data_IF_770026176190
#
_entry.id   IF_770026176190
#
_cell.length_a   1.000
_cell.length_b   1.000
_cell.length_c   1.000
_cell.angle_alpha   90.00
_cell.angle_beta   90.00
_cell.angle_gamma   90.00
#
_symmetry.space_group_name_H-M   'P 1'
#
loop_
_entity.id
_entity.type
_entity.pdbx_description
1 polymer ?
#
# COMPACT_ATOMS: atom_id res chain seq x y z
N UNK A 1 -2.09 -20.60 25.78
CA UNK A 1 -2.80 -20.47 24.03
C UNK A 1 -3.69 -21.71 23.71
N UNK A 2 -4.59 -21.37 22.98
CA UNK A 2 -5.48 -22.42 22.71
C UNK A 2 -5.22 -23.55 21.76
N UNK A 3 -5.47 -24.65 22.18
CA UNK A 3 -4.51 -25.70 21.33
C UNK A 3 -5.19 -26.23 20.23
N UNK A 4 -6.30 -25.70 19.81
CA UNK A 4 -7.05 -25.73 19.09
C UNK A 4 -6.39 -24.72 17.39
N UNK A 5 -5.85 -23.90 18.06
CA UNK A 5 -5.15 -22.85 17.43
C UNK A 5 -3.53 -23.18 16.97
N UNK A 6 -3.21 -24.26 17.65
CA UNK A 6 -1.63 -24.91 17.63
C UNK A 6 -1.78 -25.77 16.73
N UNK A 7 -2.48 -26.67 16.94
CA UNK A 7 -3.29 -27.78 15.72
C UNK A 7 -3.79 -27.23 14.45
N UNK A 8 -4.50 -26.17 14.42
CA UNK A 8 -4.86 -25.84 12.81
C UNK A 8 -3.03 -25.00 12.26
N UNK A 9 -2.60 -24.04 13.26
CA UNK A 9 -1.03 -23.68 12.63
C UNK A 9 -0.14 -24.47 12.33
N UNK A 10 -0.16 -25.88 13.13
CA UNK A 10 0.79 -26.93 12.82
C UNK A 10 0.26 -27.56 11.49
N UNK A 11 -0.90 -27.68 11.55
CA UNK A 11 -1.69 -28.51 10.15
C UNK A 11 -1.04 -27.30 8.81
N UNK A 12 -1.16 -26.16 8.70
CA UNK A 12 -0.98 -25.45 7.92
C UNK A 12 0.52 -25.69 7.43
N UNK A 13 1.52 -25.32 8.23
CA UNK A 13 2.84 -24.99 8.46
C UNK A 13 3.06 -26.39 7.94
N UNK A 14 2.91 -27.27 7.89
CA UNK A 14 3.30 -28.64 7.08
C UNK A 14 2.99 -28.39 6.12
N UNK A 15 2.35 -27.95 5.48
CA UNK A 15 2.25 -28.07 3.67
C UNK A 15 2.71 -26.48 3.53
N UNK A 16 3.40 -25.81 4.39
CA UNK A 16 4.31 -24.38 3.66
C UNK A 16 5.76 -24.74 2.89
N UNK A 17 5.81 -24.38 1.73
CA UNK A 17 7.18 -24.36 1.01
C UNK A 17 8.10 -23.84 1.65
N UNK A 18 9.10 -23.71 2.73
CA UNK A 18 10.25 -22.66 3.19
C UNK A 18 11.81 -23.45 2.47
N UNK A 19 12.63 -21.81 2.30
CA UNK A 19 13.63 -22.24 1.72
C UNK A 19 14.92 -21.02 2.65
N UNK A 20 16.20 -21.68 2.90
CA UNK A 20 17.04 -20.98 2.95
C UNK A 20 17.26 -19.58 2.00
N UNK A 21 17.05 -18.28 2.28
CA UNK A 21 18.05 -17.64 1.56
C UNK A 21 19.30 -17.52 1.37
N UNK A 22 19.83 -18.11 2.27
CA UNK A 22 21.34 -18.08 2.22
C UNK A 22 21.54 -19.43 1.03
N UNK A 23 21.34 -20.52 0.90
CA UNK A 23 21.15 -21.60 -0.36
C UNK A 23 21.29 -20.46 -1.49
N UNK A 24 20.32 -19.78 -1.41
CA UNK A 24 19.92 -18.83 -2.66
C UNK A 24 21.09 -17.81 -3.38
N UNK A 25 21.14 -17.58 -2.48
CA UNK A 25 22.59 -16.31 -2.38
C UNK A 25 23.61 -16.82 -2.67
N UNK A 26 24.07 -17.94 -2.27
CA UNK A 26 25.05 -18.73 -2.36
C UNK A 26 25.00 -19.00 -4.06
N UNK A 27 24.34 -19.62 -4.48
CA UNK A 27 24.26 -20.09 -5.79
C UNK A 27 24.27 -18.61 -6.53
N UNK A 28 23.47 -17.99 -6.32
CA UNK A 28 23.20 -16.38 -7.08
C UNK A 28 24.95 -15.62 -7.19
N UNK A 29 25.19 -15.32 -6.13
CA UNK A 29 26.83 -14.53 -5.98
C UNK A 29 27.66 -14.93 -7.47
N UNK A 30 28.12 -16.42 -7.62
CA UNK A 30 29.02 -16.79 -8.45
C UNK A 30 28.55 -16.31 -10.14
N UNK A 31 27.19 -15.96 -10.44
CA UNK A 31 26.53 -15.60 -11.38
C UNK A 31 26.42 -13.92 -11.55
N UNK A 32 26.18 -13.43 -10.80
CA UNK A 32 26.07 -11.51 -10.50
C UNK A 32 27.57 -11.71 -10.44
N UNK A 33 28.48 -12.13 -9.80
CA UNK A 33 29.90 -11.53 -10.20
C UNK A 33 29.84 -11.18 -11.66
N UNK A 34 29.94 -12.62 -12.14
CA UNK A 34 30.41 -12.92 -13.44
C UNK A 34 30.04 -12.38 -14.66
N UNK A 35 28.27 -11.33 -14.32
CA UNK A 35 27.96 -10.48 -14.90
C UNK A 35 28.19 -9.50 -14.70
N UNK A 36 29.45 -9.13 -13.91
CA UNK A 36 29.74 -7.71 -13.21
C UNK A 36 28.26 -6.86 -12.45
N UNK A 37 27.33 -7.44 -12.12
CA UNK A 37 26.13 -7.04 -11.46
C UNK A 37 26.73 -6.89 -9.92
N UNK A 38 27.95 -7.62 -9.42
CA UNK A 38 28.33 -7.04 -8.10
C UNK A 38 29.73 -7.37 -8.60
N UNK A 39 29.95 -6.09 -7.83
CA UNK A 39 31.66 -5.69 -7.67
C UNK A 39 32.61 -6.54 -6.72
N UNK A 40 33.00 -7.67 -6.98
CA UNK A 40 34.09 -8.00 -5.69
C UNK A 40 35.03 -7.37 -4.82
N UNK A 41 34.91 -5.97 -5.55
CA UNK A 41 35.66 -4.45 -4.71
C UNK A 41 34.29 -3.89 -4.00
N UNK A 42 33.58 -4.58 -3.54
CA UNK A 42 32.63 -3.38 -2.97
C UNK A 42 31.28 -4.62 -2.56
N UNK A 43 31.79 -5.45 -2.04
CA UNK A 43 30.46 -6.43 -1.69
C UNK A 43 29.31 -6.62 -0.88
N UNK A 44 28.57 -5.03 -1.54
CA UNK A 44 27.62 -5.49 -0.81
C UNK A 44 26.41 -5.45 -1.60
N UNK A 45 25.43 -6.35 -1.42
CA UNK A 45 24.63 -7.12 -1.98
C UNK A 45 23.45 -6.52 -1.24
N UNK A 46 21.87 -5.44 -2.15
CA UNK A 46 20.86 -4.93 -1.95
C UNK A 46 19.70 -6.19 -2.28
N UNK A 47 19.05 -6.53 -1.15
CA UNK A 47 18.10 -7.05 -1.36
C UNK A 47 16.69 -6.59 -0.94
N UNK A 48 16.03 -6.57 -1.78
CA UNK A 48 14.46 -5.97 -1.20
C UNK A 48 13.78 -8.01 -1.04
N UNK A 49 13.00 -7.37 0.41
CA UNK A 49 12.21 -8.73 0.51
C UNK A 49 10.47 -8.20 0.78
N UNK A 50 9.61 -9.16 -0.76
CA UNK A 50 8.17 -8.80 -0.96
C UNK A 50 7.47 -9.82 -0.01
N UNK A 51 6.26 -9.20 0.51
CA UNK A 51 5.14 -10.07 0.82
C UNK A 51 3.69 -10.03 0.68
N UNK A 52 2.75 -10.94 0.10
CA UNK A 52 1.31 -10.89 -0.85
C UNK A 52 0.08 -11.77 -0.09
N UNK A 53 -0.64 -11.75 0.23
CA UNK A 53 -1.55 -13.01 0.79
C UNK A 53 -2.51 -12.52 -0.50
N UNK A 54 -2.52 -14.06 -1.46
CA UNK A 54 -3.39 -14.02 -2.22
C UNK A 54 -4.46 -15.00 -2.51
N UNK A 55 -5.88 -14.17 -3.24
CA UNK A 55 -6.80 -15.36 -2.96
C UNK A 55 -6.79 -16.17 -4.07
N UNK A 56 -5.99 -17.45 -3.90
CA UNK A 56 -6.23 -18.95 -5.19
C UNK A 56 -7.11 -19.03 -5.52
N UNK A 57 -8.08 -19.58 -4.70
CA UNK A 57 -9.76 -19.97 -5.13
C UNK A 57 -10.41 -19.24 -4.05
N UNK A 58 -11.64 -19.69 -4.59
CA UNK A 58 -12.78 -19.22 -3.43
C UNK A 58 -13.12 -19.42 -1.89
N UNK A 59 -11.71 -20.06 -1.92
CA UNK A 59 -11.88 -21.09 -0.31
C UNK A 59 -10.64 -21.06 0.47
N UNK A 60 -9.52 -20.91 -0.35
CA UNK A 60 -8.20 -20.46 -0.20
C UNK A 60 -7.14 -19.58 0.06
N UNK A 61 -6.72 -19.05 0.44
CA UNK A 61 -5.67 -17.98 0.47
C UNK A 61 -4.27 -18.69 0.40
N UNK A 62 -3.31 -17.99 0.29
CA UNK A 62 -2.03 -18.11 0.22
C UNK A 62 -1.15 -16.82 0.28
N UNK A 63 -0.17 -16.97 1.13
CA UNK A 63 0.58 -15.72 1.34
C UNK A 63 1.79 -16.43 0.85
N UNK A 64 2.31 -15.38 -0.08
CA UNK A 64 3.93 -15.81 -0.74
C UNK A 64 4.48 -14.66 -0.20
N UNK A 65 6.37 -15.60 -0.14
CA UNK A 65 6.88 -14.14 0.20
C UNK A 65 8.11 -14.11 -0.61
N UNK A 66 8.57 -13.62 -1.43
CA UNK A 66 9.71 -13.46 -1.74
C UNK A 66 10.88 -12.46 -2.00
N UNK A 67 12.18 -12.74 -2.42
CA UNK A 67 13.14 -12.05 -2.67
C UNK A 67 13.93 -11.63 -3.98
N UNK A 68 14.02 -10.02 -4.22
CA UNK A 68 15.22 -9.82 -5.34
C UNK A 68 15.94 -8.97 -5.24
N UNK A 69 16.97 -9.44 -6.13
CA UNK A 69 18.59 -8.69 -6.10
C UNK A 69 18.51 -6.99 -6.29
N UNK A 70 18.47 -6.20 -5.29
CA UNK A 70 17.98 -4.71 -6.53
C UNK A 70 19.02 -4.28 -7.39
N UNK A 71 20.74 -4.87 -7.12
CA UNK A 71 21.91 -4.71 -7.90
C UNK A 71 21.08 -4.78 -9.43
N UNK A 72 20.41 -5.76 -9.77
CA UNK A 72 20.12 -6.33 -10.70
C UNK A 72 18.89 -5.73 -11.80
N UNK A 73 19.19 -4.16 -11.19
CA UNK A 73 18.23 -3.21 -12.21
C UNK A 73 16.98 -3.80 -13.19
N UNK A 74 17.65 -3.81 -14.12
CA UNK A 74 17.21 -4.09 -15.52
C UNK A 74 15.90 -5.53 -15.39
N UNK A 75 16.16 -6.39 -14.67
CA UNK A 75 15.24 -7.72 -14.55
C UNK A 75 14.36 -7.75 -13.34
N UNK A 76 14.35 -6.59 -12.50
CA UNK A 76 13.79 -6.03 -10.83
C UNK A 76 12.44 -6.86 -11.24
N UNK A 77 11.66 -6.34 -12.45
CA UNK A 77 10.62 -6.27 -12.96
C UNK A 77 10.14 -7.69 -13.82
N UNK A 78 11.29 -8.50 -13.58
CA UNK A 78 10.61 -10.07 -14.32
C UNK A 78 10.38 -11.23 -12.95
N UNK A 79 9.32 -11.45 -13.15
CA UNK A 79 9.33 -13.04 -12.28
C UNK A 79 9.79 -13.70 -12.35
N UNK A 80 11.05 -14.38 -13.02
CA UNK A 80 11.84 -15.37 -12.99
C UNK A 80 13.18 -14.75 -11.59
N UNK A 81 13.11 -13.61 -11.72
CA UNK A 81 14.00 -13.01 -10.49
C UNK A 81 13.88 -12.29 -9.07
N UNK A 82 12.01 -12.92 -9.01
CA UNK A 82 11.54 -12.98 -7.41
C UNK A 82 12.10 -14.43 -7.25
N UNK A 83 12.87 -14.56 -6.03
CA UNK A 83 13.22 -15.74 -5.90
C UNK A 83 12.05 -16.18 -4.51
N UNK A 84 10.91 -17.18 -4.48
CA UNK A 84 10.00 -17.92 -3.56
C UNK A 84 10.91 -18.22 -2.62
N UNK A 85 10.91 -17.80 -0.93
CA UNK A 85 11.35 -17.55 -0.26
C UNK A 85 10.40 -18.70 0.66
N UNK A 86 9.14 -18.41 1.03
CA UNK A 86 7.71 -18.82 1.67
C UNK A 86 6.98 -19.06 0.53
N UNK A 87 6.21 -19.93 0.63
CA UNK A 87 4.42 -20.49 0.30
C UNK A 87 3.61 -21.34 1.20
N UNK A 88 2.87 -20.62 1.77
CA UNK A 88 1.98 -21.40 2.87
C UNK A 88 0.41 -21.05 2.27
N UNK A 89 -0.32 -22.12 2.76
CA UNK A 89 -1.91 -21.64 2.59
C UNK A 89 -2.45 -21.07 4.13
N UNK A 90 -3.03 -20.04 3.74
CA UNK A 90 -3.03 -19.67 5.12
C UNK A 90 -3.50 -17.68 4.84
N UNK A 91 -3.54 -17.10 5.71
CA UNK A 91 -3.93 -15.45 6.04
C UNK A 91 -2.63 -14.71 6.69
N UNK A 92 -2.27 -13.76 6.32
CA UNK A 92 -0.97 -12.94 6.80
C UNK A 92 -1.25 -12.94 8.34
N UNK A 93 -2.01 -13.33 9.22
CA UNK A 93 -2.05 -13.64 10.40
C UNK A 93 -1.01 -13.90 11.32
N UNK A 94 -0.11 -13.08 12.19
CA UNK A 94 0.75 -12.79 12.88
C UNK A 94 1.82 -14.25 13.21
N UNK A 95 0.81 -15.20 13.90
CA UNK A 95 1.07 -16.37 14.26
C UNK A 95 1.82 -17.18 13.63
N UNK A 96 0.90 -17.13 12.77
CA UNK A 96 1.36 -18.43 11.05
C UNK A 96 2.40 -17.48 10.52
N UNK A 97 2.83 -16.50 10.40
CA UNK A 97 3.83 -15.60 9.96
C UNK A 97 4.60 -15.75 10.51
N UNK A 98 4.82 -15.52 12.06
CA UNK A 98 5.95 -15.78 12.97
C UNK A 98 6.68 -17.40 12.84
N UNK A 99 5.83 -18.23 12.98
CA UNK A 99 6.58 -19.72 12.88
C UNK A 99 6.91 -20.10 11.48
N UNK A 100 6.32 -19.47 9.92
CA UNK A 100 6.53 -19.63 9.36
C UNK A 100 7.72 -19.08 8.38
N UNK A 101 8.37 -17.72 9.12
CA UNK A 101 9.24 -16.71 9.00
C UNK A 101 10.30 -16.75 9.84
N UNK A 102 10.58 -17.96 10.50
CA UNK A 102 11.23 -18.11 11.62
C UNK A 102 12.52 -18.40 10.81
N UNK A 103 13.08 -19.18 9.88
CA UNK A 103 14.25 -19.44 9.39
C UNK A 103 14.78 -18.77 8.28
N UNK A 104 13.77 -17.96 7.62
CA UNK A 104 14.31 -16.47 7.15
C UNK A 104 14.56 -15.58 7.95
N UNK A 105 13.77 -14.89 9.20
CA UNK A 105 14.56 -14.40 9.91
C UNK A 105 16.18 -14.49 10.52
N UNK A 106 16.03 -15.77 11.28
CA UNK A 106 17.28 -16.38 11.42
C UNK A 106 18.17 -16.12 10.70
N UNK A 107 18.14 -16.35 9.16
CA UNK A 107 19.03 -16.33 8.00
C UNK A 107 19.29 -14.54 8.02
N UNK A 108 18.48 -14.04 8.07
CA UNK A 108 18.83 -12.34 7.64
C UNK A 108 19.21 -11.93 9.02
N UNK A 109 19.24 -12.22 9.79
CA UNK A 109 19.96 -12.37 11.35
C UNK A 109 21.19 -11.94 11.08
N UNK A 110 21.39 -13.77 10.94
CA UNK A 110 22.97 -13.96 10.71
C UNK A 110 23.52 -13.44 8.99
N UNK A 111 23.03 -12.84 8.27
CA UNK A 111 23.34 -12.01 6.83
C UNK A 111 23.15 -10.68 7.36
N UNK A 112 22.90 -9.91 8.47
CA UNK A 112 22.93 -8.68 8.90
C UNK A 112 23.48 -8.48 10.21
N UNK A 113 23.54 -8.99 11.09
CA UNK A 113 24.18 -8.57 12.48
C UNK A 113 24.29 -8.92 13.67
N UNK A 114 23.09 -10.04 13.67
CA UNK A 114 22.83 -10.94 14.73
C UNK A 114 22.07 -9.67 16.07
N UNK A 115 20.67 -9.91 16.03
CA UNK A 115 19.47 -9.25 16.37
C UNK A 115 17.96 -9.44 16.08
N UNK A 116 17.00 -9.51 17.56
CA UNK A 116 15.84 -10.45 17.18
C UNK A 116 14.12 -9.66 16.64
N UNK A 117 13.68 -9.69 15.84
CA UNK A 117 12.05 -9.35 15.53
C UNK A 117 10.93 -8.45 16.19
N UNK A 118 11.03 -7.13 15.27
CA UNK A 118 9.81 -6.39 15.13
C UNK A 118 9.54 -5.86 13.25
N UNK A 119 8.26 -5.71 12.47
CA UNK A 119 6.60 -5.46 12.36
C UNK A 119 5.84 -5.15 12.59
N UNK A 120 4.26 -4.99 12.16
CA UNK A 120 3.87 -3.56 11.96
C UNK A 120 2.52 -3.53 13.17
N UNK A 121 2.00 -2.68 13.14
CA UNK A 121 0.55 -2.21 13.65
C UNK A 121 -0.80 -2.50 12.28
N UNK A 122 -2.04 -2.49 12.93
CA UNK A 122 -3.24 -2.53 11.94
C UNK A 122 -3.25 -0.75 10.93
N UNK A 123 -3.78 -0.78 10.01
CA UNK A 123 -4.14 0.18 9.31
C UNK A 123 -5.08 1.07 9.65
N UNK A 124 -6.01 -0.17 10.60
CA UNK A 124 -7.62 0.33 11.13
C UNK A 124 -7.29 1.05 12.80
N UNK A 125 -5.75 1.00 13.08
CA UNK A 125 -5.43 1.47 14.37
C UNK A 125 -5.98 3.19 14.76
N UNK A 126 -6.08 3.25 15.38
CA UNK A 126 -5.90 5.27 15.90
C UNK A 126 -3.98 5.63 15.76
N UNK A 127 -2.77 4.88 15.81
CA UNK A 127 -1.99 4.54 15.79
C UNK A 127 -1.49 3.89 14.53
N UNK A 128 -1.98 4.21 13.40
CA UNK A 128 -1.91 3.35 11.95
C UNK A 128 0.06 3.35 11.33
N UNK A 129 0.53 4.55 11.28
CA UNK A 129 1.62 5.04 10.68
C UNK A 129 2.67 4.29 11.28
N UNK A 130 3.26 3.71 10.42
CA UNK A 130 4.62 2.60 10.68
C UNK A 130 5.76 3.83 11.29
N UNK A 131 5.93 5.26 10.54
CA UNK A 131 7.17 6.03 10.77
C UNK A 131 6.94 6.45 11.44
N UNK A 132 5.96 7.55 11.64
CA UNK A 132 5.79 8.42 12.83
C UNK A 132 4.57 8.15 14.13
N UNK A 133 4.12 9.24 14.78
CA UNK A 133 3.30 9.39 15.86
C UNK A 133 1.92 9.84 15.84
N UNK A 134 1.93 9.81 14.63
CA UNK A 134 0.51 10.44 14.22
C UNK A 134 -0.44 9.51 14.78
N UNK A 135 -1.48 10.30 15.03
CA UNK A 135 -3.55 9.81 15.30
C UNK A 135 -4.11 10.25 14.54
N UNK A 136 -5.15 9.29 14.40
CA UNK A 136 -6.19 9.01 13.30
C UNK A 136 -6.93 10.77 13.46
N UNK A 137 -6.65 11.21 13.90
CA UNK A 137 -7.39 12.36 14.13
C UNK A 137 -6.65 13.77 13.82
N UNK A 138 -5.30 13.54 13.52
CA UNK A 138 -4.11 14.74 13.16
C UNK A 138 -3.94 14.67 11.42
N UNK A 139 -4.26 13.61 10.74
CA UNK A 139 -4.60 13.15 9.64
C UNK A 139 -4.83 14.53 8.47
N UNK A 140 -5.14 15.29 8.95
CA UNK A 140 -5.50 16.45 8.52
C UNK A 140 -4.73 18.00 8.56
N UNK A 141 -4.03 17.29 9.51
CA UNK A 141 -3.19 18.99 9.84
C UNK A 141 -2.18 19.38 8.59
N UNK A 142 -2.33 20.03 8.30
CA UNK A 142 -1.11 20.49 6.89
C UNK A 142 -0.16 20.91 7.19
N UNK A 143 -0.06 21.53 8.30
CA UNK A 143 0.70 22.39 8.61
C UNK A 143 2.05 21.68 9.55
N UNK A 144 1.90 20.40 10.07
CA UNK A 144 2.51 19.73 10.50
C UNK A 144 3.25 18.89 10.01
N UNK A 145 4.41 19.67 9.94
CA UNK A 145 5.95 18.12 9.60
C UNK A 145 5.97 16.89 10.16
N UNK A 146 4.70 15.85 9.13
CA UNK A 146 5.62 14.43 10.02
C UNK A 146 6.66 13.81 9.31
N UNK A 147 7.26 13.65 9.71
CA UNK A 147 8.99 12.74 9.32
C UNK A 147 8.71 11.26 10.08
N UNK A 148 9.56 10.72 9.01
CA UNK A 148 10.10 8.98 9.75
C UNK A 148 11.35 9.63 11.16
N UNK A 149 10.12 9.53 12.12
CA UNK A 149 10.50 9.99 13.65
C UNK A 149 10.25 8.31 14.81
N UNK A 150 10.04 7.20 14.21
CA UNK A 150 10.06 6.07 15.45
C UNK A 150 11.36 5.63 15.22
N UNK A 151 12.27 5.01 15.83
CA UNK A 151 13.50 4.22 15.92
C UNK A 151 13.40 2.99 16.10
N UNK A 152 14.28 2.61 15.74
CA UNK A 152 14.04 0.46 15.60
C UNK A 152 13.76 -0.08 17.21
N UNK A 153 15.59 0.55 18.09
CA UNK A 153 16.30 0.60 19.13
C UNK A 153 15.05 0.66 19.70
N UNK A 154 14.72 1.74 20.16
CA UNK A 154 13.41 2.04 20.96
C UNK A 154 12.39 0.72 21.39
N UNK A 155 12.01 0.29 20.02
CA UNK A 155 10.97 -0.73 19.64
C UNK A 155 11.85 -2.24 20.18
N UNK A 156 13.26 -2.12 19.92
CA UNK A 156 13.64 -3.61 20.12
C UNK A 156 14.05 -3.56 21.51
N UNK A 157 14.20 -2.98 22.55
CA UNK A 157 14.29 -2.81 23.98
C UNK A 157 13.18 -2.46 24.73
N UNK A 158 11.65 -1.93 24.31
CA UNK A 158 10.41 -1.93 24.79
C UNK A 158 9.49 -2.10 23.29
N UNK A 159 8.79 -2.62 23.00
CA UNK A 159 7.67 -2.88 22.13
C UNK A 159 6.63 -1.93 22.35
N UNK A 160 6.29 -1.72 23.29
CA UNK A 160 4.99 -0.53 23.77
C UNK A 160 5.42 0.90 23.85
N UNK A 161 6.89 1.19 23.57
CA UNK A 161 7.38 2.18 23.79
C UNK A 161 6.60 3.48 23.12
N UNK A 162 6.39 2.96 22.11
CA UNK A 162 5.30 3.94 20.65
C UNK A 162 3.84 3.08 20.67
N UNK A 163 2.92 4.04 21.12
CA UNK A 163 1.08 3.69 21.06
C UNK A 163 1.07 2.74 19.97
N UNK A 164 0.01 2.30 20.46
CA UNK A 164 -0.29 0.85 19.30
C UNK A 164 0.12 -0.15 18.38
N UNK A 165 1.22 0.39 19.13
CA UNK A 165 2.21 -1.52 19.22
C UNK A 165 1.60 -2.55 19.88
N UNK A 166 1.08 -3.35 19.72
CA UNK A 166 0.27 -4.61 21.01
C UNK A 166 1.08 -5.55 20.68
N UNK A 167 2.17 -6.11 20.30
CA UNK A 167 3.15 -7.69 20.23
C UNK A 167 4.17 -7.17 19.97
N UNK A 168 5.35 -7.82 20.11
CA UNK A 168 7.07 -7.06 19.77
C UNK A 168 7.49 -7.74 18.30
N UNK A 169 7.82 -6.39 17.20
CA UNK A 169 7.20 -6.68 15.53
C UNK A 169 7.07 -7.61 14.74
N UNK A 170 7.48 -7.92 13.45
CA UNK A 170 8.18 -9.00 13.21
C UNK A 170 9.90 -8.96 12.60
N UNK A 171 10.43 -8.40 12.21
CA UNK A 171 11.73 -8.20 11.73
C UNK A 171 12.50 -6.90 12.12
N UNK A 172 12.86 -6.83 13.63
CA UNK A 172 13.73 -5.85 13.85
C UNK A 172 15.25 -5.26 13.36
N UNK A 173 15.38 -6.56 12.59
CA UNK A 173 17.15 -5.86 12.15
C UNK A 173 16.93 -4.84 11.19
N UNK A 174 15.96 -4.77 10.59
CA UNK A 174 15.94 -3.69 9.43
C UNK A 174 15.17 -2.71 10.27
N UNK A 175 15.79 -1.19 9.83
CA UNK A 175 15.44 0.09 10.50
C UNK A 175 14.25 0.63 10.02
N UNK A 176 13.54 1.11 10.79
CA UNK A 176 11.98 1.57 9.99
C UNK A 176 11.98 2.26 8.82
N UNK A 177 13.20 3.00 9.02
CA UNK A 177 12.97 3.97 7.92
C UNK A 177 13.63 2.85 6.65
N UNK A 178 13.69 1.80 6.51
CA UNK A 178 14.10 0.72 5.16
C UNK A 178 13.10 -0.02 5.04
N UNK A 179 11.26 0.33 5.66
CA UNK A 179 10.37 -0.33 5.63
C UNK A 179 9.56 0.55 4.56
N UNK A 180 9.63 0.44 3.27
CA UNK A 180 9.04 1.31 2.45
C UNK A 180 7.41 1.35 1.70
N UNK A 181 6.80 1.79 1.31
CA UNK A 181 5.35 2.23 0.84
C UNK A 181 5.41 1.21 -0.87
N UNK A 182 4.48 0.58 -0.71
CA UNK A 182 4.39 -0.26 -2.82
C UNK A 182 3.64 0.97 -2.93
N UNK A 183 4.18 1.50 -4.17
CA UNK A 183 3.36 2.28 -4.62
C UNK A 183 1.90 1.72 -5.41
N UNK A 184 1.59 0.30 -5.88
CA UNK A 184 0.64 -0.48 -5.90
C UNK A 184 -0.10 0.09 -5.45
N UNK A 185 0.20 -0.64 -3.79
CA UNK A 185 -1.12 -0.31 -2.78
C UNK A 185 -0.97 1.06 -2.87
N UNK A 186 -0.74 1.91 -2.77
CA UNK A 186 -0.81 3.88 -2.89
C UNK A 186 -1.95 3.70 -3.69
N UNK A 187 -1.88 3.65 -4.97
CA UNK A 187 -3.31 3.74 -6.20
C UNK A 187 -3.57 3.29 -5.84
N UNK A 188 -4.04 1.79 -5.77
CA UNK A 188 -5.07 0.63 -5.38
C UNK A 188 -5.69 1.38 -4.39
N UNK A 189 -5.37 1.76 -2.85
CA UNK A 189 -6.36 2.09 -2.23
C UNK A 189 -6.80 3.73 -2.13
N UNK A 190 -5.99 4.64 -2.49
CA UNK A 190 -6.45 5.97 -2.89
C UNK A 190 -7.50 6.16 -3.87
N UNK A 191 -7.50 5.43 -5.18
CA UNK A 191 -8.16 5.10 -5.76
C UNK A 191 -9.49 4.11 -5.54
N UNK A 192 -9.46 3.40 -4.87
CA UNK A 192 -11.04 3.24 -4.11
C UNK A 192 -11.50 3.82 -3.11
N UNK A 193 -10.99 4.79 -2.66
CA UNK A 193 -10.86 5.94 -1.48
C UNK A 193 -12.21 6.64 -2.38
N UNK A 194 -11.08 7.39 -3.62
CA UNK A 194 -11.88 8.42 -4.73
C UNK A 194 -13.08 7.75 -5.35
N UNK A 195 -13.22 6.63 -5.77
CA UNK A 195 -14.62 6.02 -6.19
C UNK A 195 -15.54 5.31 -5.23
N UNK A 196 -14.95 5.30 -4.33
CA UNK A 196 -15.97 5.46 -2.86
C UNK A 196 -16.81 6.47 -2.29
N UNK A 197 -16.11 7.68 -2.91
CA UNK A 197 -16.57 8.62 -2.20
C UNK A 197 -17.60 8.88 -3.31
N UNK A 198 -17.33 9.54 -4.90
CA UNK A 198 -18.28 9.30 -5.62
C UNK A 198 -19.43 8.67 -5.42
N UNK A 199 -19.42 7.33 -5.57
CA UNK A 199 -20.41 6.54 -5.24
C UNK A 199 -21.37 6.77 -4.12
N UNK A 200 -20.92 7.62 -2.98
CA UNK A 200 -21.53 7.45 -1.70
C UNK A 200 -21.99 9.01 -2.16
N UNK A 201 -21.59 9.81 -3.20
CA UNK A 201 -22.23 11.28 -3.59
C UNK A 201 -23.22 11.31 -4.40
N UNK A 202 -23.12 9.92 -4.88
CA UNK A 202 -24.29 9.66 -5.89
C UNK A 202 -25.64 8.77 -5.17
N UNK A 203 -24.98 8.08 -3.80
CA UNK A 203 -26.12 7.49 -2.66
C UNK A 203 -27.25 8.52 -2.42
N UNK A 204 -26.56 10.04 -1.75
CA UNK A 204 -26.67 10.97 -0.94
C UNK A 204 -27.71 11.99 -1.90
N UNK A 205 -27.43 11.68 -3.48
CA UNK A 205 -28.16 12.61 -3.77
C UNK A 205 -29.75 11.49 -4.42
N UNK A 206 -29.84 10.47 -3.46
CA UNK A 206 -31.17 9.80 -4.08
C UNK A 206 -31.27 9.12 -5.47
N UNK A 207 -30.95 9.57 -6.66
CA UNK A 207 -30.48 8.70 -8.01
C UNK A 207 -30.01 7.69 -7.89
N UNK A 208 -29.26 7.17 -7.04
CA UNK A 208 -28.46 6.12 -7.00
C UNK A 208 -29.24 4.79 -7.98
N UNK A 209 -30.70 4.41 -8.29
CA UNK A 209 -30.75 3.30 -8.50
C UNK A 209 -30.85 3.59 -10.32
N UNK A 210 -31.05 4.87 -10.66
CA UNK A 210 -30.62 5.37 -12.02
C UNK A 210 -29.57 5.21 -12.15
N UNK A 211 -28.52 5.88 -11.87
CA UNK A 211 -26.97 5.89 -11.65
C UNK A 211 -26.45 4.72 -12.18
N UNK A 212 -26.43 3.68 -11.24
CA UNK A 212 -26.31 2.48 -11.23
C UNK A 212 -26.28 1.71 -12.56
N UNK A 213 -27.32 2.23 -13.23
CA UNK A 213 -27.27 1.46 -15.08
C UNK A 213 -26.28 2.32 -16.04
N UNK A 214 -26.32 3.57 -15.14
CA UNK A 214 -24.86 4.82 -16.36
C UNK A 214 -23.69 4.28 -15.70
N UNK A 215 -23.75 4.06 -14.74
CA UNK A 215 -22.40 3.78 -14.48
C UNK A 215 -21.83 2.35 -14.90
N UNK A 216 -22.89 1.20 -14.91
CA UNK A 216 -22.41 -0.15 -15.68
C UNK A 216 -21.73 0.52 -17.37
N UNK A 217 -22.59 1.75 -17.89
CA UNK A 217 -22.30 2.01 -19.35
C UNK A 217 -20.87 2.12 -19.36
N UNK A 218 -21.40 3.32 -18.25
CA UNK A 218 -19.67 4.19 -18.59
C UNK A 218 -18.41 3.33 -18.60
N UNK A 219 -18.49 2.17 -17.26
CA UNK A 219 -17.59 1.48 -17.43
C UNK A 219 -17.31 0.37 -18.55
N UNK A 220 -18.45 0.20 -19.10
CA UNK A 220 -18.27 -0.90 -20.49
C UNK A 220 -17.76 -0.21 -21.62
N UNK A 221 -18.16 1.70 -21.92
CA UNK A 221 -17.10 1.89 -22.73
C UNK A 221 -15.66 3.01 -22.48
N UNK A 222 -15.36 2.42 -21.36
CA UNK A 222 -13.83 2.66 -21.08
C UNK A 222 -13.50 1.32 -21.05
N UNK A 223 -14.28 0.05 -21.39
CA UNK A 223 -13.19 -1.06 -21.68
C UNK A 223 -13.19 -2.01 -19.93
N UNK A 224 -14.05 -1.52 -19.38
CA UNK A 224 -14.29 -2.64 -17.72
C UNK A 224 -15.17 -2.67 -17.39
N UNK A 225 -15.00 -4.34 -16.81
CA UNK A 225 -16.25 -5.13 -16.60
C UNK A 225 -16.51 -4.92 -15.01
N UNK A 226 -18.27 -4.02 -15.10
CA UNK A 226 -18.60 -3.73 -13.82
C UNK A 226 -20.06 -3.95 -13.59
N UNK A 227 -20.17 -4.29 -12.44
CA UNK A 227 -21.44 -4.72 -12.03
C UNK A 227 -21.74 -4.44 -10.23
N UNK A 228 -23.40 -4.13 -10.03
CA UNK A 228 -23.68 -3.83 -8.32
C UNK A 228 -24.66 -5.40 -8.47
N UNK A 229 -24.42 -5.53 -7.18
CA UNK A 229 -25.52 -6.55 -6.31
C UNK A 229 -25.82 -6.50 -4.79
N UNK A 230 -27.18 -6.53 -4.46
CA UNK A 230 -27.09 -6.13 -2.85
C UNK A 230 -26.56 -7.47 -2.05
N UNK A 231 -26.05 -7.38 -1.29
CA UNK A 231 -25.57 -8.16 -0.09
C UNK A 231 -26.70 -9.08 0.63
N UNK A 232 -26.69 -10.71 0.83
CA UNK A 232 -27.91 -10.97 0.67
C UNK A 232 -28.73 -11.29 1.69
N UNK A 233 -27.73 -11.01 2.90
CA UNK A 233 -28.47 -10.13 4.17
C UNK A 233 -28.43 -9.05 4.97
N UNK A 234 -28.60 -7.87 3.72
CA UNK A 234 -28.76 -6.77 3.98
C UNK A 234 -29.15 -5.44 3.04
N UNK A 235 -30.04 -4.79 3.02
CA UNK A 235 -29.95 -3.39 1.48
C UNK A 235 -28.92 -2.69 1.26
N UNK A 236 -27.69 -3.40 1.90
CA UNK A 236 -26.13 -2.58 1.42
C UNK A 236 -26.04 -2.91 0.15
N UNK A 237 -25.79 -1.82 -1.21
CA UNK A 237 -24.78 -2.14 -2.33
C UNK A 237 -23.30 -2.65 -2.10
N UNK A 238 -23.06 -3.75 -2.85
CA UNK A 238 -21.80 -4.00 -3.37
C UNK A 238 -21.32 -4.40 -4.70
N UNK A 239 -20.10 -3.79 -5.19
CA UNK A 239 -20.04 -3.55 -6.44
C UNK A 239 -18.22 -4.53 -6.71
N UNK A 240 -18.02 -4.60 -8.09
CA UNK A 240 -17.18 -5.08 -8.33
C UNK A 240 -15.69 -4.15 -8.01
N UNK A 241 -15.06 -5.34 -7.40
CA UNK A 241 -13.62 -5.17 -7.00
C UNK A 241 -13.04 -5.26 -8.41
N UNK A 242 -11.98 -3.93 -8.51
CA UNK A 242 -10.95 -3.61 -9.68
C UNK A 242 -10.00 -3.79 -9.39
N UNK A 243 -8.60 -4.43 -10.57
CA UNK A 243 -7.61 -4.46 -10.98
C UNK A 243 -7.00 -2.98 -10.97
N UNK A 244 -5.48 -3.21 -11.10
CA UNK A 244 -4.54 -1.82 -11.08
C UNK A 244 -5.24 -1.05 -12.47
N UNK A 245 -4.67 -1.97 -13.46
CA UNK A 245 -5.24 -1.55 -15.09
C UNK A 245 -6.68 -0.95 -15.30
N UNK A 246 -7.74 -1.50 -14.67
CA UNK A 246 -9.24 -0.93 -14.52
C UNK A 246 -9.57 0.02 -13.48
N UNK A 247 -8.98 0.27 -12.32
CA UNK A 247 -8.92 1.35 -11.40
C UNK A 247 -8.23 2.79 -12.71
N UNK A 248 -6.92 1.92 -13.00
CA UNK A 248 -6.48 3.37 -14.14
C UNK A 248 -7.19 4.19 -15.21
N UNK A 249 -8.06 3.42 -15.69
CA UNK A 249 -9.19 3.28 -16.66
C UNK A 249 -9.80 4.13 -16.25
N UNK A 250 -10.52 3.56 -15.35
CA UNK A 250 -11.66 4.45 -14.73
C UNK A 250 -11.09 5.64 -13.95
N UNK A 251 -10.02 6.00 -13.12
CA UNK A 251 -9.06 6.97 -12.80
C UNK A 251 -9.24 8.11 -13.74
N UNK A 252 -8.82 7.83 -15.12
CA UNK A 252 -8.27 8.20 -16.58
C UNK A 252 -9.94 8.70 -17.15
N UNK A 253 -10.45 8.14 -17.46
CA UNK A 253 -11.41 7.85 -18.34
C UNK A 253 -12.84 7.78 -18.33
N UNK A 254 -12.89 7.78 -16.76
CA UNK A 254 -14.68 7.73 -16.37
C UNK A 254 -15.29 9.52 -16.65
N UNK A 255 -16.27 9.34 -17.52
CA UNK A 255 -16.80 10.69 -17.38
C UNK A 255 -17.59 10.87 -16.30
N UNK A 256 -17.28 11.69 -15.84
CA UNK A 256 -18.06 11.89 -14.11
C UNK A 256 -19.09 12.69 -14.64
N UNK A 257 -19.37 13.28 -15.24
CA UNK A 257 -20.34 14.11 -15.82
C UNK A 257 -21.63 13.30 -16.61
N UNK A 258 -21.72 12.18 -16.49
CA UNK A 258 -22.67 11.36 -16.64
C UNK A 258 -23.58 10.96 -15.21
N UNK A 259 -23.00 11.46 -14.32
CA UNK A 259 -23.47 11.03 -12.51
C UNK A 259 -23.55 11.52 -12.08
N UNK A 260 -22.90 13.54 -11.92
CA UNK A 260 -22.31 14.76 -11.52
C UNK A 260 -22.75 15.79 -12.16
N UNK A 261 -23.79 16.80 -11.42
CA UNK A 261 -23.50 17.93 -11.76
C UNK A 261 -22.07 18.63 -12.99
N UNK A 262 -22.22 19.51 -14.09
CA UNK A 262 -21.15 19.46 -14.38
C UNK A 262 -20.22 20.60 -13.83
N UNK A 263 -20.85 21.13 -13.33
CA UNK A 263 -19.66 22.34 -12.13
C UNK A 263 -19.09 20.93 -11.08
N UNK A 264 -19.96 20.17 -10.48
CA UNK A 264 -19.08 19.23 -9.76
C UNK A 264 -17.99 17.81 -10.18
N UNK A 265 -18.33 17.74 -11.26
CA UNK A 265 -18.32 16.94 -12.42
C UNK A 265 -16.88 17.31 -12.37
N UNK A 266 -16.42 18.61 -12.94
CA UNK A 266 -14.77 19.03 -13.08
C UNK A 266 -14.02 19.12 -11.85
N UNK A 267 -14.75 19.65 -10.56
CA UNK A 267 -13.66 19.48 -9.61
C UNK A 267 -13.56 18.15 -9.13
N UNK A 268 -14.10 17.43 -9.35
CA UNK A 268 -13.84 16.05 -9.14
C UNK A 268 -12.75 15.18 -9.96
N UNK A 269 -13.14 15.84 -10.83
CA UNK A 269 -11.86 15.17 -12.62
C UNK A 269 -10.60 15.77 -12.02
N UNK A 270 -10.72 17.06 -11.76
CA UNK A 270 -9.36 17.76 -11.41
C UNK A 270 -8.88 17.03 -10.27
N UNK A 271 -9.08 17.02 -9.42
CA UNK A 271 -8.98 15.79 -8.00
C UNK A 271 -8.32 14.68 -8.67
N UNK A 272 -9.48 14.14 -9.21
CA UNK A 272 -8.35 12.72 -9.43
C UNK A 272 -7.24 12.74 -10.69
N UNK A 273 -6.86 13.69 -11.39
CA UNK A 273 -6.38 14.27 -12.46
C UNK A 273 -4.71 14.53 -11.65
N UNK A 274 -4.86 15.35 -10.75
CA UNK A 274 -3.95 15.71 -10.07
C UNK A 274 -3.21 14.52 -8.92
N UNK A 275 -4.27 13.89 -8.56
CA UNK A 275 -3.59 12.08 -8.15
C UNK A 275 -3.00 11.41 -9.22
N UNK A 276 -3.84 11.25 -10.32
CA UNK A 276 -3.41 10.64 -11.62
C UNK A 276 -1.36 10.78 -11.62
N UNK A 277 -1.41 12.31 -11.75
CA UNK A 277 -0.28 13.23 -12.00
C UNK A 277 0.92 12.74 -10.41
N UNK A 278 0.51 13.12 -9.68
CA UNK A 278 1.00 12.39 -8.41
C UNK A 278 1.99 10.59 -8.51
N UNK A 279 0.90 9.96 -8.90
CA UNK A 279 1.03 8.62 -9.18
C UNK A 279 2.11 8.49 -10.34
N UNK A 280 1.84 9.24 -11.62
CA UNK A 280 2.94 8.95 -12.59
C UNK A 280 4.44 9.59 -12.30
N UNK A 281 4.44 11.11 -11.45
CA UNK A 281 5.47 10.99 -11.14
C UNK A 281 5.99 9.87 -9.77
N UNK A 282 5.65 9.60 -8.91
CA UNK A 282 5.76 8.65 -8.13
C UNK A 282 6.22 7.56 -9.06
N UNK A 283 6.23 7.26 -10.19
CA UNK A 283 6.55 5.78 -10.87
C UNK A 283 7.91 6.75 -11.90
N UNK A 284 8.18 7.76 -11.79
CA UNK A 284 9.51 8.13 -12.67
C UNK A 284 10.61 8.82 -11.56
N UNK A 285 11.80 8.06 -12.40
CA UNK A 285 13.06 8.02 -11.25
C UNK A 285 13.85 9.48 -11.18
N UNK A 286 13.10 10.52 -12.18
CA UNK A 286 13.41 11.78 -12.08
C UNK A 286 12.93 12.55 -11.61
N UNK A 287 11.43 12.35 -10.87
CA UNK A 287 11.05 13.49 -10.19
C UNK A 287 11.96 13.82 -8.30
N UNK A 288 11.83 15.11 -8.58
CA UNK A 288 12.20 15.65 -7.52
C UNK A 288 11.10 15.46 -6.10
N UNK A 289 12.08 15.42 -5.35
CA UNK A 289 11.32 14.99 -3.72
C UNK A 289 10.62 16.03 -3.34
N UNK A 290 11.16 17.44 -3.34
CA UNK A 290 10.61 18.71 -3.06
C UNK A 290 9.24 19.64 -3.85
N UNK A 291 9.57 18.99 -5.19
CA UNK A 291 8.23 19.41 -5.79
C UNK A 291 7.52 18.48 -5.73
N UNK A 292 7.54 17.03 -5.45
CA UNK A 292 6.56 15.98 -5.12
C UNK A 292 6.08 16.29 -3.42
N UNK A 293 6.81 16.43 -2.66
CA UNK A 293 5.91 16.87 -1.49
C UNK A 293 5.11 17.98 -1.85
N UNK A 294 5.31 19.30 -2.43
CA UNK A 294 4.36 20.44 -2.93
C UNK A 294 3.41 20.26 -3.66
N UNK A 295 3.67 19.16 -4.41
CA UNK A 295 2.20 18.44 -5.52
C UNK A 295 1.54 18.03 -4.28
N UNK A 296 1.88 17.25 -3.37
CA UNK A 296 1.24 16.09 -2.61
C UNK A 296 0.36 16.98 -1.33
N UNK A 297 1.09 17.71 -0.94
CA UNK A 297 0.68 18.82 0.11
C UNK A 297 -0.72 19.78 -0.95
N UNK A 298 -1.03 20.10 -2.04
CA UNK A 298 -1.25 20.92 -2.73
C UNK A 298 -2.58 20.08 -3.16
N UNK A 299 -2.45 18.67 -3.50
CA UNK A 299 -3.33 17.83 -3.88
C UNK A 299 -4.19 17.47 -2.45
N UNK A 300 -3.49 17.27 -1.20
CA UNK A 300 -4.65 17.05 0.20
C UNK A 300 -5.30 18.65 0.21
N UNK A 301 -4.55 19.56 0.39
CA UNK A 301 -5.53 20.72 0.53
C UNK A 301 -6.57 20.96 -0.41
N UNK A 302 -6.68 20.40 -1.62
CA UNK A 302 -7.76 20.18 -2.37
C UNK A 302 -8.68 19.42 -2.72
N UNK A 303 -8.20 18.62 -1.62
CA UNK A 303 -9.50 17.40 -1.64
C UNK A 303 -9.69 17.82 -0.21
N UNK A 304 -9.62 18.51 0.70
CA UNK A 304 -9.97 18.94 1.92
C UNK A 304 -10.86 20.57 1.34
N UNK A 305 -10.81 21.03 0.19
CA UNK A 305 -11.64 22.48 0.38
C UNK A 305 -13.09 22.08 0.74
N UNK A 306 -13.20 23.27 1.71
CA UNK A 306 -14.36 23.40 2.44
C UNK A 306 -15.28 23.44 1.78
N UNK A 307 -16.81 23.63 2.38
CA UNK A 307 -17.73 24.13 1.94
C UNK A 307 -17.90 25.72 2.48
N UNK A 308 -18.65 26.50 1.27
CA UNK A 308 -18.92 27.84 1.51
C UNK A 308 -20.26 27.99 1.46
N UNK A 309 -20.96 28.64 2.81
CA UNK A 309 -22.43 28.77 3.14
C UNK A 309 -22.59 28.40 3.68
N UNK A 310 -24.35 28.27 4.40
CA UNK A 310 -25.20 27.29 4.53
C UNK A 310 -25.62 26.28 3.68
N UNK A 311 -26.09 24.95 4.26
CA UNK A 311 -26.32 23.64 2.97
C UNK A 311 -27.85 24.33 2.50
N UNK A 312 -28.48 25.04 3.26
CA UNK A 312 -30.02 25.69 2.90
C UNK A 312 -29.65 26.78 2.26
N UNK A 313 -28.59 27.82 2.35
CA UNK A 313 -28.80 29.25 1.07
C UNK A 313 -28.86 28.64 0.24
N UNK A 314 -29.24 29.66 -0.99
CA UNK A 314 -28.90 29.41 -2.40
C UNK A 314 -27.93 30.06 -2.86
N UNK A 315 -26.77 30.58 -2.26
CA UNK A 315 -25.57 30.74 -2.41
C UNK A 315 -24.60 29.62 -1.92
N UNK A 316 -24.93 28.47 -1.50
CA UNK A 316 -24.23 27.17 -0.75
C UNK A 316 -23.23 26.82 -1.78
N UNK A 317 -21.94 26.92 -2.01
CA UNK A 317 -20.79 26.29 -2.53
C UNK A 317 -20.36 24.77 -2.03
N UNK A 318 -20.86 23.92 -1.99
CA UNK A 318 -20.20 22.20 -1.39
C UNK A 318 -18.61 22.10 -1.91
N UNK A 319 -18.14 22.23 -0.39
CA UNK A 319 -16.90 21.88 -0.48
C UNK A 319 -16.29 20.17 -0.90
N UNK A 320 -14.97 20.11 -0.69
CA UNK A 320 -14.92 18.43 -1.76
C UNK A 320 -15.20 17.13 -0.18
N UNK A 321 -14.16 16.82 0.52
CA UNK A 321 -14.02 16.46 1.48
C UNK A 321 -13.40 16.08 2.69
N UNK A 322 -14.03 15.48 3.57
CA UNK A 322 -13.68 15.93 5.15
C UNK A 322 -12.10 15.38 5.36
N UNK A 323 -11.70 15.68 6.85
CA UNK A 323 -10.31 15.08 7.58
C UNK A 323 -10.64 13.71 7.72
N UNK A 324 -12.13 12.91 8.27
CA UNK A 324 -12.44 11.79 7.96
C UNK A 324 -12.75 11.03 7.03
N UNK A 325 -12.31 11.36 6.04
CA UNK A 325 -12.22 10.65 4.41
C UNK A 325 -10.70 10.07 4.49
N UNK A 326 -9.81 11.03 4.52
CA UNK A 326 -8.82 10.43 5.59
C UNK A 326 -8.07 9.25 5.42
N UNK A 327 -8.05 8.67 4.69
CA UNK A 327 -6.85 7.54 4.33
C UNK A 327 -5.49 7.34 4.87
N UNK A 328 -4.79 6.02 5.52
CA UNK A 328 -3.44 5.92 5.50
C UNK A 328 -2.89 6.06 4.47
N UNK A 329 -3.19 5.71 3.35
CA UNK A 329 -2.63 5.44 2.23
C UNK A 329 -1.91 7.10 1.61
N UNK A 330 -3.15 8.08 1.99
CA UNK A 330 -3.05 9.63 1.56
C UNK A 330 -2.06 10.65 2.40
N UNK A 331 -1.80 9.62 3.45
CA UNK A 331 -1.35 10.34 4.46
C UNK A 331 0.15 9.72 4.09
N UNK A 332 0.80 8.48 4.08
CA UNK A 332 2.07 8.40 3.19
C UNK A 332 2.13 8.82 2.00
N UNK A 333 1.23 9.03 0.89
CA UNK A 333 1.80 9.95 -0.10
C UNK A 333 2.04 11.07 0.30
N UNK A 334 1.69 11.55 0.83
CA UNK A 334 2.02 13.48 0.95
C UNK A 334 3.12 13.26 2.08
N UNK A 335 3.00 12.70 3.32
CA UNK A 335 3.95 12.98 4.24
C UNK A 335 5.62 12.06 4.35
N UNK A 336 5.16 10.52 3.87
CA UNK A 336 6.62 10.04 3.61
C UNK A 336 7.19 9.56 2.58
N UNK A 337 6.42 9.48 1.15
CA UNK A 337 7.14 9.34 -0.39
C UNK A 337 8.53 10.00 -0.44
N UNK A 338 8.13 11.37 -0.36
CA UNK A 338 8.95 12.15 -0.23
C UNK A 338 10.56 12.16 0.08
N UNK A 339 10.45 11.55 1.61
CA UNK A 339 11.41 11.03 2.06
C UNK A 339 11.90 10.03 1.67
N UNK A 340 11.08 8.77 1.01
CA UNK A 340 11.77 7.82 0.47
C UNK A 340 12.37 7.62 -0.60
N UNK A 341 11.62 8.76 -1.95
CA UNK A 341 12.40 9.27 -2.64
C UNK A 341 13.70 10.02 -2.48
N UNK A 342 14.22 10.98 -2.30
CA UNK A 342 15.30 11.58 -1.88
C UNK A 342 16.02 10.76 -1.31
N UNK A 343 15.60 9.76 0.11
CA UNK A 343 16.93 8.47 0.52
C UNK A 343 17.37 7.00 -0.58
N UNK A 344 15.86 6.72 -1.48
CA UNK A 344 16.37 5.59 -2.35
C UNK A 344 16.23 6.17 -3.88
N UNK A 345 16.74 7.52 -4.04
CA UNK A 345 16.82 8.31 -5.68
C UNK A 345 17.60 6.91 -6.03
N UNK A 346 18.80 6.62 -5.99
CA UNK A 346 19.67 5.51 -6.74
C UNK A 346 18.61 4.47 -7.15
N UNK A 347 17.72 4.13 -6.37
CA UNK A 347 16.88 3.00 -6.60
C UNK A 347 15.74 3.38 -7.52
N UNK A 348 15.20 4.27 -7.06
CA UNK A 348 13.41 4.74 -7.11
C UNK A 348 13.14 4.09 -6.48
N UNK A 349 11.28 4.26 -6.41
CA UNK A 349 10.35 4.39 -5.10
C UNK A 349 10.05 2.78 -6.07
N UNK A 350 9.94 2.83 -7.59
CA UNK A 350 9.60 1.71 -8.17
C UNK A 350 10.24 0.47 -7.92
N UNK A 351 11.17 0.07 -7.73
CA UNK A 351 12.27 -0.37 -7.24
C UNK A 351 11.74 -1.63 -6.17
N UNK A 352 10.75 -0.81 -5.00
CA UNK A 352 10.52 -1.75 -4.40
C UNK A 352 9.10 -1.99 -4.14
N UNK A 353 8.17 -1.73 -5.25
CA UNK A 353 6.63 -2.33 -5.29
C UNK A 353 7.05 -3.87 -5.54
N UNK A 354 5.70 -4.66 -4.97
CA UNK A 354 5.15 -5.58 -4.77
C UNK A 354 4.63 -6.17 -6.43
N UNK A 355 4.09 -5.39 -6.87
CA UNK A 355 4.39 -5.80 -8.56
C UNK A 355 5.04 -6.30 -9.55
N UNK A 356 4.88 -7.25 -9.93
CA UNK A 356 5.76 -7.60 -11.18
C UNK A 356 6.09 -6.76 -12.24
#
# INVERSE_FOLDING_TARGET
MDENIVETVINSVGKAGVRSIKEILIFLIPSLVRKNILNSSQPIISIRISGDGRNVSRKVKHVMITFAILNHKKVLFSPEYHYTLILYPGSEEYNTLDITTRLLREELWQLKNQGLTIGFNSPTSNYFCPWCLIKKNQHSDLDANWTISKNMNNLRNNYTFYSGHHKKPLFDMIEIENYLVDELHVMLRITDRLWSLVIYEVIESGFFDIAREVIIKEMQRIGVRFQFWQERDSNKWSYTSLMEQEKLKVLRNFNLETILEPTRAKVIRKLWDDFNDLYSALKNEYTDPIEFQSAAKAWLNYFLTPSIGNPEDSDFIKGLYRPVDITPYMHVLVWHIWEFMEKYNKWGIKSFSCSP
#
